data_IF_141951580903
#
_entry.id   IF_141951580903
#
_cell.length_a   1.000
_cell.length_b   1.000
_cell.length_c   1.000
_cell.angle_alpha   90.00
_cell.angle_beta   90.00
_cell.angle_gamma   90.00
#
_symmetry.space_group_name_H-M   'P 1'
#
loop_
_entity.id
_entity.type
_entity.pdbx_description
1 polymer ?
#
# COMPACT_ATOMS: atom_id res chain seq x y z
N UNK A 13 -6.88 -4.32 -4.21
CA UNK A 13 -8.14 -4.81 -4.77
C UNK A 13 -8.67 -3.82 -5.81
N UNK A 14 -8.10 -3.89 -7.02
CA UNK A 14 -8.50 -3.00 -8.09
C UNK A 14 -8.13 -3.50 -9.47
N UNK A 15 -7.00 -3.02 -9.98
CA UNK A 15 -6.51 -3.35 -11.31
C UNK A 15 -5.15 -4.02 -11.18
N UNK A 16 -5.17 -5.34 -10.96
CA UNK A 16 -3.96 -6.14 -10.80
C UNK A 16 -4.16 -7.51 -11.45
N UNK A 17 -3.05 -8.13 -11.84
CA UNK A 17 -3.09 -9.44 -12.49
C UNK A 17 -3.76 -10.47 -11.58
N UNK A 18 -4.14 -11.60 -12.17
CA UNK A 18 -4.78 -12.64 -11.36
C UNK A 18 -3.78 -13.34 -10.44
N UNK A 19 -2.53 -13.49 -10.88
CA UNK A 19 -1.53 -14.19 -10.08
C UNK A 19 -1.20 -13.41 -8.81
N UNK A 20 -1.04 -12.09 -8.94
CA UNK A 20 -0.75 -11.23 -7.80
C UNK A 20 -1.82 -11.37 -6.71
N UNK A 21 -3.08 -11.58 -7.11
CA UNK A 21 -4.13 -11.71 -6.10
C UNK A 21 -4.12 -13.12 -5.49
N UNK A 22 -3.79 -14.15 -6.26
CA UNK A 22 -3.88 -15.51 -5.74
C UNK A 22 -2.71 -15.85 -4.79
N UNK A 23 -1.48 -15.46 -5.15
CA UNK A 23 -0.36 -15.58 -4.22
C UNK A 23 -0.65 -14.83 -2.92
N UNK A 24 -0.94 -13.52 -3.03
CA UNK A 24 -1.10 -12.65 -1.86
C UNK A 24 -2.20 -13.11 -0.94
N UNK A 25 -3.21 -13.79 -1.46
CA UNK A 25 -4.32 -14.13 -0.61
C UNK A 25 -4.00 -15.30 0.32
N UNK A 26 -2.99 -16.11 -0.03
CA UNK A 26 -2.68 -17.32 0.74
C UNK A 26 -1.82 -17.04 1.98
N UNK A 27 -1.15 -15.89 2.05
CA UNK A 27 -0.38 -15.51 3.25
C UNK A 27 -1.20 -14.64 4.21
N UNK A 28 -1.98 -13.65 3.72
CA UNK A 28 -2.72 -12.75 4.62
C UNK A 28 -4.03 -13.39 5.17
N UNK A 29 -4.71 -14.26 4.39
CA UNK A 29 -5.78 -15.16 4.87
C UNK A 29 -5.23 -16.58 4.92
N UNK A 30 -5.56 -17.32 6.00
CA UNK A 30 -4.99 -18.65 6.41
C UNK A 30 -3.45 -18.63 6.49
N UNK A 31 -2.95 -18.11 7.62
CA UNK A 31 -1.57 -17.64 7.74
C UNK A 31 -0.38 -18.58 7.51
N UNK A 32 0.34 -18.36 6.40
CA UNK A 32 1.50 -19.16 6.02
C UNK A 32 2.72 -18.27 5.77
N UNK A 33 3.91 -18.80 6.04
CA UNK A 33 5.14 -18.02 5.90
C UNK A 33 5.44 -17.77 4.43
N UNK A 34 6.21 -16.70 4.17
CA UNK A 34 6.53 -16.37 2.78
C UNK A 34 7.48 -17.40 2.16
N UNK A 35 8.43 -17.94 2.94
CA UNK A 35 9.44 -18.87 2.41
C UNK A 35 8.82 -20.11 1.79
N UNK A 36 7.87 -20.74 2.49
CA UNK A 36 7.33 -22.00 2.01
C UNK A 36 6.68 -21.81 0.64
N UNK A 37 6.01 -20.67 0.45
CA UNK A 37 5.21 -20.43 -0.75
C UNK A 37 6.10 -20.23 -1.96
N UNK A 38 7.34 -19.80 -1.74
CA UNK A 38 8.26 -19.68 -2.86
C UNK A 38 8.50 -21.04 -3.53
N UNK A 39 8.89 -22.06 -2.74
CA UNK A 39 9.26 -23.35 -3.31
C UNK A 39 8.12 -23.99 -4.09
N UNK A 40 6.88 -23.91 -3.57
CA UNK A 40 5.77 -24.63 -4.18
C UNK A 40 5.41 -24.05 -5.55
N UNK A 41 5.54 -22.75 -5.74
CA UNK A 41 5.27 -22.16 -7.03
C UNK A 41 6.53 -21.94 -7.85
N UNK A 42 7.71 -22.03 -7.24
CA UNK A 42 8.95 -21.84 -7.95
C UNK A 42 9.31 -20.39 -8.27
N UNK A 43 9.21 -19.49 -7.28
CA UNK A 43 9.59 -18.09 -7.46
C UNK A 43 10.60 -17.68 -6.39
N UNK A 44 11.38 -16.63 -6.69
CA UNK A 44 12.40 -16.12 -5.78
C UNK A 44 11.76 -15.53 -4.53
N UNK A 45 12.59 -15.31 -3.50
CA UNK A 45 12.07 -14.66 -2.29
C UNK A 45 11.79 -13.18 -2.54
N UNK A 46 12.63 -12.53 -3.35
CA UNK A 46 12.49 -11.09 -3.57
C UNK A 46 11.15 -10.74 -4.20
N UNK A 47 10.60 -11.63 -5.01
CA UNK A 47 9.45 -11.26 -5.83
C UNK A 47 8.13 -11.57 -5.13
N UNK A 48 8.09 -12.60 -4.28
CA UNK A 48 6.91 -12.85 -3.46
C UNK A 48 6.72 -11.71 -2.47
N UNK A 49 7.81 -11.09 -2.03
CA UNK A 49 7.67 -9.99 -1.10
C UNK A 49 7.33 -8.68 -1.80
N UNK A 50 7.56 -8.56 -3.10
CA UNK A 50 7.10 -7.38 -3.82
C UNK A 50 5.63 -7.51 -4.26
N UNK A 51 5.06 -8.72 -4.26
CA UNK A 51 3.62 -8.93 -4.56
C UNK A 51 2.72 -8.61 -3.36
N UNK A 52 3.15 -9.02 -2.16
CA UNK A 52 2.37 -8.76 -0.96
C UNK A 52 2.30 -7.27 -0.68
N UNK A 53 3.33 -6.52 -1.07
CA UNK A 53 3.42 -5.12 -0.66
C UNK A 53 2.46 -4.21 -1.44
N UNK A 54 2.15 -4.52 -2.70
CA UNK A 54 1.28 -3.65 -3.49
C UNK A 54 -0.21 -3.89 -3.24
N UNK A 55 -0.59 -5.00 -2.60
CA UNK A 55 -1.97 -5.15 -2.14
C UNK A 55 -2.21 -4.38 -0.83
N UNK A 56 -1.22 -4.34 0.08
CA UNK A 56 -1.39 -3.57 1.32
C UNK A 56 -1.52 -2.07 1.04
N UNK A 57 -0.71 -1.53 0.15
CA UNK A 57 -0.77 -0.10 -0.07
C UNK A 57 -1.96 0.32 -0.92
N UNK A 58 -2.61 -0.63 -1.59
CA UNK A 58 -3.86 -0.33 -2.29
C UNK A 58 -5.05 -0.33 -1.35
N UNK A 59 -5.02 -1.10 -0.26
CA UNK A 59 -6.11 -0.99 0.71
C UNK A 59 -6.05 0.30 1.54
N UNK A 60 -4.96 1.07 1.45
CA UNK A 60 -4.82 2.32 2.19
C UNK A 60 -5.08 3.54 1.34
N UNK A 61 -5.17 3.36 0.04
CA UNK A 61 -5.40 4.45 -0.91
C UNK A 61 -4.24 5.46 -0.97
N UNK A 62 -2.99 4.98 -0.91
CA UNK A 62 -1.79 5.84 -0.96
C UNK A 62 -0.78 5.29 -1.96
N UNK A 63 0.12 6.15 -2.49
CA UNK A 63 1.14 5.70 -3.47
C UNK A 63 2.09 4.65 -2.89
N UNK A 64 2.92 4.05 -3.76
CA UNK A 64 3.76 2.96 -3.24
C UNK A 64 5.09 3.41 -2.68
N UNK A 65 5.48 4.67 -2.85
CA UNK A 65 6.77 5.14 -2.37
C UNK A 65 6.75 5.66 -0.93
N UNK A 66 5.59 5.77 -0.28
CA UNK A 66 5.54 6.32 1.07
C UNK A 66 6.08 5.29 2.08
N UNK A 67 6.65 5.78 3.20
CA UNK A 67 7.30 4.93 4.20
C UNK A 67 6.62 5.03 5.57
N UNK A 68 6.88 4.01 6.40
CA UNK A 68 6.24 3.80 7.71
C UNK A 68 7.19 4.10 8.88
N UNK A 69 6.82 5.04 9.78
CA UNK A 69 7.73 5.52 10.84
C UNK A 69 7.07 5.43 12.23
N UNK A 70 7.85 5.06 13.27
CA UNK A 70 7.35 4.98 14.66
C UNK A 70 8.34 5.42 15.76
N UNK A 71 7.96 6.43 16.59
CA UNK A 71 8.87 7.07 17.56
C UNK A 71 8.13 7.41 18.88
N UNK A 72 8.89 7.79 19.95
CA UNK A 72 8.36 8.32 21.23
C UNK A 72 8.59 9.84 21.33
N UNK A 73 7.63 10.62 21.81
CA UNK A 73 7.95 12.05 21.95
C UNK A 73 6.91 12.75 22.86
N UNK A 74 7.21 13.99 23.32
CA UNK A 74 6.35 14.73 24.29
C UNK A 74 4.95 15.01 23.76
N UNK A 75 4.01 15.33 24.65
CA UNK A 75 2.58 15.36 24.25
C UNK A 75 2.16 16.51 23.33
N UNK A 76 2.82 17.67 23.34
CA UNK A 76 2.42 18.71 22.39
C UNK A 76 2.86 18.37 20.96
N UNK A 77 4.12 17.95 20.80
CA UNK A 77 4.64 17.61 19.47
C UNK A 77 3.98 16.33 18.94
N UNK A 78 3.54 15.45 19.85
CA UNK A 78 2.76 14.26 19.47
C UNK A 78 1.43 14.63 18.78
N UNK A 79 0.91 15.84 19.01
CA UNK A 79 -0.30 16.22 18.29
C UNK A 79 0.02 16.79 16.91
N UNK A 80 1.07 17.60 16.79
CA UNK A 80 1.43 18.16 15.50
C UNK A 80 1.79 17.07 14.47
N UNK A 81 2.33 15.92 14.92
CA UNK A 81 2.68 14.85 13.98
C UNK A 81 1.41 14.11 13.53
N UNK A 82 0.39 14.00 14.39
CA UNK A 82 -0.84 13.35 13.96
C UNK A 82 -1.53 14.16 12.87
N UNK A 83 -1.31 15.49 12.85
CA UNK A 83 -2.03 16.36 11.92
C UNK A 83 -1.35 16.43 10.55
N UNK A 84 -0.01 16.37 10.49
CA UNK A 84 0.75 16.28 9.22
C UNK A 84 0.15 15.14 8.35
N UNK A 85 -0.06 13.96 8.94
CA UNK A 85 -0.59 12.82 8.20
C UNK A 85 -1.96 13.15 7.60
N UNK A 86 -2.89 13.64 8.42
CA UNK A 86 -4.28 13.78 7.97
C UNK A 86 -4.41 14.79 6.83
N UNK A 87 -3.62 15.86 6.87
CA UNK A 87 -3.76 16.87 5.83
C UNK A 87 -3.14 16.39 4.51
N UNK A 88 -1.99 15.71 4.60
CA UNK A 88 -1.32 15.21 3.40
C UNK A 88 -2.15 14.17 2.66
N UNK A 89 -3.02 13.46 3.37
CA UNK A 89 -3.82 12.39 2.77
C UNK A 89 -5.01 12.94 1.98
N UNK A 90 -5.56 14.08 2.41
CA UNK A 90 -6.68 14.68 1.70
C UNK A 90 -6.21 15.55 0.53
N UNK A 91 -4.91 15.88 0.49
CA UNK A 91 -4.36 16.64 -0.62
C UNK A 91 -4.15 15.77 -1.86
N UNK A 92 -3.71 14.50 -1.72
CA UNK A 92 -3.67 13.68 -2.93
C UNK A 92 -5.06 13.53 -3.51
N UNK A 93 -6.10 13.47 -2.66
CA UNK A 93 -7.46 13.22 -3.12
C UNK A 93 -7.99 14.33 -4.05
N UNK A 94 -7.85 15.59 -3.63
CA UNK A 94 -8.31 16.75 -4.42
C UNK A 94 -7.52 16.88 -5.72
N UNK A 95 -6.19 16.88 -5.63
CA UNK A 95 -5.35 17.03 -6.81
C UNK A 95 -5.54 15.87 -7.79
N UNK A 96 -6.14 14.76 -7.38
CA UNK A 96 -6.32 13.68 -8.33
C UNK A 96 -7.58 13.86 -9.15
N UNK A 97 -8.67 14.28 -8.51
CA UNK A 97 -9.90 14.49 -9.25
C UNK A 97 -9.75 15.60 -10.31
N UNK A 98 -8.86 16.59 -10.07
CA UNK A 98 -8.73 17.68 -11.02
C UNK A 98 -8.11 17.22 -12.34
N UNK A 99 -7.10 16.33 -12.32
CA UNK A 99 -6.45 15.92 -13.58
C UNK A 99 -7.30 14.92 -14.39
N UNK A 100 -8.25 14.24 -13.74
CA UNK A 100 -9.23 13.42 -14.46
C UNK A 100 -10.19 14.29 -15.29
N UNK A 101 -10.62 15.43 -14.73
CA UNK A 101 -11.50 16.32 -15.46
C UNK A 101 -10.80 16.91 -16.68
N UNK A 102 -9.57 17.41 -16.50
CA UNK A 102 -8.82 18.01 -17.60
C UNK A 102 -8.62 17.06 -18.80
N UNK A 103 -8.75 15.74 -18.63
CA UNK A 103 -8.60 14.83 -19.77
C UNK A 103 -9.93 14.43 -20.41
N UNK A 104 -11.07 14.95 -19.94
CA UNK A 104 -12.42 14.70 -20.49
C UNK A 104 -12.91 15.85 -21.37
N UNK A 105 -12.04 16.33 -22.28
CA UNK A 105 -12.27 17.48 -23.15
C UNK A 105 -12.31 18.77 -22.32
N UNK A 106 -13.20 19.70 -22.68
CA UNK A 106 -13.36 21.03 -22.04
C UNK A 106 -12.09 21.84 -21.96
#
# INVERSE_FOLDING_TARGET
XTAAAFDDLRPRLGRLTEETIDIAREVLVEGKSQSDVARERGLSRQRVSSMVKSVVSAANEIPREWQRVEVWLPPNLAEKVRQMEADAKADVARKNQLTDAALEHHHHHH
#
